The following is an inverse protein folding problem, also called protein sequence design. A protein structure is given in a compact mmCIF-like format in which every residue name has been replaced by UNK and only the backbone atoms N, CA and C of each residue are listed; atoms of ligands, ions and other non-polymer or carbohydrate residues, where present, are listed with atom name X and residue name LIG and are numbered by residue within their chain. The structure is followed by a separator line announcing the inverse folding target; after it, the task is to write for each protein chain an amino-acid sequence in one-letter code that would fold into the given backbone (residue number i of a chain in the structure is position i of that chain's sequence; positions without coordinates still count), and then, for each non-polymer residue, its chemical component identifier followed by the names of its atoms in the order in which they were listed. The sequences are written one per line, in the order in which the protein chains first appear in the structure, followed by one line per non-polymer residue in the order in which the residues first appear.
data_IF_200019164031
#
_entry.id   IF_200019164031
#
_cell.length_a   1.000
_cell.length_b   1.000
_cell.length_c   1.000
_cell.angle_alpha   90.00
_cell.angle_beta   90.00
_cell.angle_gamma   90.00
#
_symmetry.space_group_name_H-M   'P 1'
#
loop_
_entity.id
_entity.type
_entity.pdbx_description
1 polymer ?
#
# COMPACT_ATOMS: atom_id res chain seq x y z
N UNK A 1 -14.35 9.12 8.70
CA UNK A 1 -14.05 10.99 8.07
C UNK A 1 -14.65 10.67 6.86
N UNK A 2 -15.18 12.23 7.04
CA UNK A 2 -15.56 12.69 5.34
C UNK A 2 -13.89 12.79 4.32
N UNK A 3 -14.21 12.21 3.48
CA UNK A 3 -13.25 12.51 2.18
C UNK A 3 -13.30 13.62 1.76
N UNK A 4 -12.20 14.54 1.66
CA UNK A 4 -11.93 15.48 1.28
C UNK A 4 -11.59 15.37 -0.58
N UNK A 5 -12.08 15.48 -1.41
CA UNK A 5 -11.96 15.07 -2.75
C UNK A 5 -11.19 16.09 -3.49
N UNK A 6 -11.16 17.42 -2.80
CA UNK A 6 -10.26 18.46 -3.92
C UNK A 6 -9.74 19.34 -3.03
N UNK A 7 -8.71 20.29 -3.35
CA UNK A 7 -8.01 21.43 -3.12
C UNK A 7 -8.96 22.74 -2.55
N UNK A 8 -9.82 22.74 -3.21
CA UNK A 8 -10.79 23.35 -2.91
C UNK A 8 -11.64 23.40 -1.54
N UNK A 9 -11.71 22.15 -1.12
CA UNK A 9 -12.71 21.44 -0.14
C UNK A 9 -11.52 21.37 0.98
N UNK A 10 -9.89 20.92 0.49
CA UNK A 10 -9.35 21.04 1.68
C UNK A 10 -8.91 22.44 2.41
N UNK A 11 -8.78 23.11 1.14
CA UNK A 11 -8.86 24.96 2.28
C UNK A 11 -9.58 24.98 2.35
N UNK A 12 -10.93 24.68 2.33
CA UNK A 12 -12.32 25.10 3.43
C UNK A 12 -12.55 24.17 4.17
N UNK A 13 -12.04 23.26 4.51
CA UNK A 13 -12.32 22.02 5.92
C UNK A 13 -11.07 22.93 6.19
N UNK A 14 -10.20 23.05 6.29
CA UNK A 14 -8.78 24.23 7.11
C UNK A 14 -9.32 25.00 7.61
N UNK A 15 -10.27 26.02 7.11
CA UNK A 15 -10.52 27.43 7.20
C UNK A 15 -11.92 26.95 8.61
N UNK A 16 -12.78 26.26 7.75
CA UNK A 16 -14.24 26.21 9.06
C UNK A 16 -13.51 25.24 10.35
N UNK A 17 -12.17 24.41 10.36
CA UNK A 17 -12.38 23.37 11.27
C UNK A 17 -11.10 23.83 11.93
N UNK A 18 -11.19 24.73 13.00
CA UNK A 18 -10.25 24.91 13.66
C UNK A 18 -9.01 23.76 14.16
N UNK A 19 -9.80 22.75 14.73
CA UNK A 19 -8.53 21.76 15.44
C UNK A 19 -8.12 20.78 14.74
N UNK A 20 -8.38 20.60 13.06
CA UNK A 20 -7.88 20.19 12.08
C UNK A 20 -7.03 21.10 11.34
N UNK A 21 -6.56 22.61 11.62
CA UNK A 21 -6.18 23.50 11.03
C UNK A 21 -4.90 23.36 12.34
N UNK A 22 -5.05 22.95 13.81
CA UNK A 22 -4.31 22.80 14.70
C UNK A 22 -3.02 22.21 14.56
N UNK A 23 -4.02 20.47 14.27
CA UNK A 23 -3.12 19.68 13.85
C UNK A 23 -2.22 19.37 12.52
N UNK A 24 -2.59 20.32 12.07
CA UNK A 24 -1.26 20.43 10.91
C UNK A 24 -0.60 21.43 10.94
N UNK A 25 -0.43 22.15 12.41
CA UNK A 25 0.31 23.03 12.94
C UNK A 25 -0.21 24.18 12.36
N UNK A 26 -1.05 24.36 11.54
CA UNK A 26 -1.81 26.37 11.43
C UNK A 26 -1.96 26.64 12.56
N UNK A 27 -1.65 27.93 12.99
CA UNK A 27 -1.68 28.39 14.57
C UNK A 27 -3.16 29.80 14.03
N UNK A 28 -3.91 29.89 15.09
CA UNK A 28 -4.64 30.60 15.25
C UNK A 28 -4.57 31.65 14.52
N UNK A 29 -5.63 32.69 13.54
CA UNK A 29 -5.50 34.03 13.31
C UNK A 29 -4.21 33.92 11.78
N UNK A 30 -3.92 32.68 11.69
CA UNK A 30 -3.01 32.99 10.62
C UNK A 30 -3.96 32.42 9.21
N UNK A 31 -3.97 33.25 8.31
CA UNK A 31 -4.73 32.83 6.89
C UNK A 31 -4.01 31.24 6.55
N UNK A 32 -5.07 30.53 6.23
CA UNK A 32 -4.73 28.68 5.83
C UNK A 32 -4.53 28.97 3.90
N UNK A 33 -3.30 28.23 4.02
CA UNK A 33 -2.77 28.08 2.46
C UNK A 33 -4.48 27.76 1.18
N UNK A 34 -4.35 29.13 0.41
CA UNK A 34 -5.19 28.93 -0.77
C UNK A 34 -5.09 27.69 -1.78
N UNK A 35 -5.78 27.41 -2.24
CA UNK A 35 -6.25 25.97 -3.43
C UNK A 35 -4.86 26.29 -4.16
N UNK A 36 -4.67 27.58 -4.41
CA UNK A 36 -3.48 28.04 -5.51
C UNK A 36 -2.28 27.67 -4.66
N UNK A 37 -1.78 27.40 -3.67
CA UNK A 37 -0.30 27.22 -3.08
C UNK A 37 -0.60 25.96 -2.99
N UNK A 38 -1.46 25.41 -1.67
CA UNK A 38 -1.61 23.73 -2.31
C UNK A 38 -1.34 22.87 -3.67
N UNK A 39 -1.64 23.42 -4.72
CA UNK A 39 -1.64 23.32 -5.96
C UNK A 39 -0.25 23.46 -6.51
N UNK A 40 0.67 24.60 -6.12
CA UNK A 40 2.23 25.09 -6.35
C UNK A 40 2.86 23.78 -6.11
N UNK A 41 2.45 23.88 -4.41
CA UNK A 41 3.65 22.77 -3.34
C UNK A 41 3.58 21.29 -4.06
N UNK A 42 2.03 20.55 -4.83
CA UNK A 42 2.17 19.80 -5.24
C UNK A 42 2.59 19.58 -6.57
N UNK A 43 2.76 20.53 -7.12
CA UNK A 43 3.82 20.43 -8.82
C UNK A 43 5.15 20.50 -8.57
N UNK A 44 5.62 21.31 -7.77
CA UNK A 44 6.85 22.04 -7.32
C UNK A 44 7.82 21.04 -6.21
N UNK A 45 7.10 20.49 -5.62
CA UNK A 45 7.59 19.66 -3.99
C UNK A 45 8.14 18.08 -5.03
N UNK A 46 9.16 17.76 -5.04
CA UNK A 46 9.32 16.67 -5.34
C UNK A 46 8.92 15.19 -4.55
N UNK A 47 8.15 14.34 -5.07
CA UNK A 47 8.16 13.57 -4.24
C UNK A 47 9.52 12.74 -3.48
N UNK A 48 10.80 12.41 -4.10
CA UNK A 48 11.92 12.19 -3.14
C UNK A 48 12.23 12.59 -2.39
N UNK A 49 11.79 14.14 -1.97
CA UNK A 49 11.94 15.20 -1.18
C UNK A 49 11.59 14.48 0.13
N UNK A 50 9.55 14.34 -0.06
CA UNK A 50 9.09 13.64 0.95
C UNK A 50 9.19 12.17 1.01
N UNK A 51 9.99 11.82 0.23
CA UNK A 51 10.14 10.10 0.89
C UNK A 51 11.21 10.01 1.54
N UNK A 52 12.32 10.72 1.46
CA UNK A 52 13.84 11.34 2.15
C UNK A 52 13.11 11.69 3.96
N UNK A 53 12.27 12.86 3.40
CA UNK A 53 11.74 13.58 4.89
C UNK A 53 10.84 11.93 5.85
N UNK A 54 10.12 11.28 5.51
CA UNK A 54 9.53 10.35 5.73
C UNK A 54 10.73 9.27 6.47
N UNK A 55 11.64 8.95 5.28
CA UNK A 55 12.58 7.43 5.97
C UNK A 55 13.19 8.61 7.29
N UNK A 56 13.84 9.77 7.58
CA UNK A 56 14.44 10.88 8.35
C UNK A 56 13.36 10.33 9.79
N UNK A 57 12.17 10.86 9.61
CA UNK A 57 11.20 11.15 10.29
C UNK A 57 11.39 9.42 11.30
N UNK A 58 10.76 8.29 10.41
CA UNK A 58 10.76 6.92 10.68
C UNK A 58 12.30 6.69 11.30
N UNK A 59 13.71 6.88 11.04
CA UNK A 59 14.42 6.64 12.16
C UNK A 59 14.69 7.15 13.08
N UNK A 60 14.17 8.42 13.09
CA UNK A 60 14.08 9.43 14.61
C UNK A 60 13.14 8.23 15.38
N UNK A 61 12.00 8.12 15.07
CA UNK A 61 11.07 7.44 15.73
C UNK A 61 11.81 5.95 16.17
N UNK A 62 12.55 5.16 15.18
CA UNK A 62 13.66 4.03 15.91
C UNK A 62 14.20 4.42 17.23
N UNK A 63 15.27 5.46 16.66
CA UNK A 63 16.11 5.97 17.74
C UNK A 63 15.31 6.08 18.93
N UNK A 64 13.96 6.90 19.09
CA UNK A 64 13.08 6.51 19.92
C UNK A 64 12.47 5.24 20.93
N UNK A 65 12.63 4.08 20.39
CA UNK A 65 11.94 3.16 20.57
C UNK A 65 10.49 3.33 19.91
N UNK A 66 10.27 3.55 19.07
CA UNK A 66 8.69 4.29 19.42
C UNK A 66 8.66 3.71 18.10
N UNK A 67 9.11 3.11 16.96
CA UNK A 67 9.25 2.31 16.00
C UNK A 67 10.12 1.07 16.20
N UNK A 68 9.55 -0.12 15.93
CA UNK A 68 10.52 -1.20 16.36
C UNK A 68 10.91 -2.34 15.40
N UNK A 69 10.38 -2.21 14.29
CA UNK A 69 10.45 -2.82 13.04
C UNK A 69 10.10 -4.12 12.89
N UNK A 70 9.96 -4.83 13.95
CA UNK A 70 9.56 -6.12 14.81
C UNK A 70 8.67 -7.44 14.08
N UNK A 71 7.80 -6.61 13.61
CA UNK A 71 6.57 -7.13 12.73
C UNK A 71 6.14 -5.82 11.75
N UNK A 72 6.36 -6.47 10.81
CA UNK A 72 5.96 -5.69 9.31
C UNK A 72 4.94 -6.12 8.73
N UNK A 73 3.87 -5.77 8.18
CA UNK A 73 2.95 -5.78 6.97
C UNK A 73 2.94 -4.98 6.26
N UNK A 74 2.57 -6.05 4.98
CA UNK A 74 2.10 -5.00 3.25
C UNK A 74 0.93 -5.39 3.35
N UNK A 75 0.43 -3.95 2.62
CA UNK A 75 -0.95 -4.33 1.81
C UNK A 75 -0.56 -3.12 0.55
N UNK A 76 -1.69 -3.12 -0.14
CA UNK A 76 -1.86 -1.79 -1.16
C UNK A 76 -3.37 -1.45 -1.13
N UNK A 77 -3.45 -0.13 -1.48
CA UNK A 77 -4.75 0.53 -1.31
C UNK A 77 -4.41 0.86 -2.95
N UNK A 78 -5.82 1.41 -3.45
CA UNK A 78 -5.96 1.40 -4.82
C UNK A 78 -6.18 3.46 -4.36
N UNK A 79 -5.68 4.18 -5.55
CA UNK A 79 -5.38 5.49 -5.58
C UNK A 79 -6.75 5.74 -7.26
N UNK A 80 -7.89 5.78 -7.12
CA UNK A 80 -8.39 6.13 -8.61
C UNK A 80 -7.93 7.42 -8.91
N UNK A 81 -7.76 7.46 -10.08
CA UNK A 81 -7.85 8.65 -11.04
C UNK A 81 -8.85 9.25 -11.68
N UNK A 82 -8.70 10.85 -11.59
CA UNK A 82 -9.56 11.93 -12.08
C UNK A 82 -9.96 11.56 -13.64
N UNK A 83 -10.40 10.70 -14.01
CA UNK A 83 -10.48 10.50 -15.29
C UNK A 83 -11.95 10.34 -15.37
N UNK A 84 -12.67 10.71 -17.17
CA UNK A 84 -14.26 10.55 -17.23
C UNK A 84 -14.08 9.12 -17.21
N UNK A 85 -13.08 8.28 -17.90
CA UNK A 85 -13.45 6.75 -17.77
C UNK A 85 -13.81 5.85 -16.46
N UNK A 86 -13.41 6.50 -15.24
CA UNK A 86 -13.64 6.58 -13.94
C UNK A 86 -15.14 6.65 -13.66
N UNK A 87 -16.21 7.82 -14.30
CA UNK A 87 -17.01 8.03 -13.66
C UNK A 87 -18.22 7.21 -14.71
N UNK A 88 -18.97 6.32 -13.76
CA UNK A 88 -20.06 5.48 -14.56
C UNK A 88 -21.08 6.48 -15.15
N UNK A 89 -21.31 7.59 -14.70
CA UNK A 89 -22.68 8.39 -15.33
C UNK A 89 -21.71 9.03 -16.61
N UNK A 90 -20.33 9.09 -16.98
CA UNK A 90 -20.19 9.36 -18.36
C UNK A 90 -20.52 8.38 -19.08
N UNK A 91 -20.45 8.67 -20.74
CA UNK A 91 -21.18 8.05 -21.32
C UNK A 91 -19.84 7.94 -22.26
N UNK A 92 -18.65 6.26 -21.89
CA UNK A 92 -17.60 6.18 -22.57
C UNK A 92 -17.54 5.09 -23.26
N UNK A 93 -16.96 4.45 -24.29
CA UNK A 93 -17.12 3.25 -25.37
C UNK A 93 -15.67 2.74 -24.65
N UNK A 94 -15.95 1.37 -24.43
CA UNK A 94 -14.59 0.80 -24.04
C UNK A 94 -13.35 1.74 -22.97
N UNK A 95 -14.61 1.72 -22.10
CA UNK A 95 -13.99 2.42 -21.01
C UNK A 95 -12.90 1.63 -19.65
N UNK A 96 -12.95 0.78 -20.24
CA UNK A 96 -11.74 -0.38 -19.43
C UNK A 96 -10.54 -1.10 -20.20
N UNK A 97 -10.79 -0.71 -21.55
CA UNK A 97 -9.60 -1.43 -22.61
C UNK A 97 -8.43 -0.98 -22.13
N UNK A 98 -7.88 -2.05 -21.93
CA UNK A 98 -6.02 -1.97 -21.50
C UNK A 98 -5.26 -1.12 -22.73
N UNK A 99 -5.57 -1.48 -24.14
CA UNK A 99 -5.08 -0.73 -25.01
C UNK A 99 -5.24 0.62 -25.32
N UNK A 100 -6.65 1.27 -24.14
CA UNK A 100 -6.76 2.59 -24.16
C UNK A 100 -6.56 3.30 -23.46
N UNK A 101 -5.49 3.66 -22.62
CA UNK A 101 -5.40 4.83 -21.39
C UNK A 101 -6.02 6.18 -21.49
N UNK A 102 -6.24 6.45 -20.52
CA UNK A 102 -6.71 8.15 -20.65
C UNK A 102 -5.86 8.54 -20.94
N UNK A 103 -6.58 9.80 -21.65
CA UNK A 103 -6.11 10.65 -22.09
C UNK A 103 -5.63 12.05 -21.31
N UNK A 104 -5.96 11.56 -20.06
CA UNK A 104 -5.54 13.00 -18.93
C UNK A 104 -4.70 12.30 -17.53
N UNK A 105 -4.70 11.07 -17.92
CA UNK A 105 -3.09 10.66 -16.80
C UNK A 105 -3.21 9.29 -17.97
N UNK A 106 -2.02 9.43 -18.87
CA UNK A 106 -1.33 8.62 -19.15
C UNK A 106 -0.64 7.33 -18.77
N UNK A 107 -0.42 7.91 -17.62
CA UNK A 107 0.85 6.52 -16.46
C UNK A 107 -0.56 5.98 -15.65
N UNK A 108 -1.36 6.07 -15.65
CA UNK A 108 -2.51 4.95 -15.17
C UNK A 108 -2.99 3.96 -15.23
N UNK A 109 -2.53 2.95 -14.75
CA UNK A 109 -2.80 1.41 -14.93
C UNK A 109 -4.35 1.08 -14.75
N UNK A 110 -5.13 0.06 -15.61
CA UNK A 110 -6.01 -0.52 -15.36
C UNK A 110 -5.79 -1.38 -13.97
N UNK A 111 -6.29 -1.14 -12.87
CA UNK A 111 -6.91 -1.89 -12.00
C UNK A 111 -8.14 -3.10 -11.78
N UNK A 112 -8.02 -3.69 -10.43
CA UNK A 112 -9.52 -4.49 -10.28
C UNK A 112 -9.64 -4.40 -8.70
N UNK A 113 -10.75 -4.14 -8.09
CA UNK A 113 -11.51 -4.24 -6.89
C UNK A 113 -12.62 -5.31 -7.02
N UNK A 114 -12.47 -5.83 -6.07
CA UNK A 114 -13.31 -7.26 -5.74
C UNK A 114 -14.31 -6.80 -4.36
N UNK A 115 -15.38 -6.52 -4.80
CA UNK A 115 -16.14 -6.81 -3.27
C UNK A 115 -16.90 -7.57 -3.49
N UNK A 116 -17.28 -8.62 -1.94
CA UNK A 116 -17.43 -9.21 -1.77
C UNK A 116 -18.98 -9.49 -0.82
N UNK A 117 -19.78 -9.62 -1.68
CA UNK A 117 -21.56 -9.30 -1.38
C UNK A 117 -21.67 -10.22 -1.03
N UNK A 118 -23.01 -10.40 -0.57
CA UNK A 118 -23.51 -11.83 0.74
C UNK A 118 -23.69 -13.07 -0.26
N UNK A 119 -23.95 -12.59 -1.25
CA UNK A 119 -24.56 -13.68 -2.67
C UNK A 119 -23.39 -13.71 -3.69
N UNK A 120 -22.92 -12.95 -4.21
CA UNK A 120 -22.29 -12.73 -5.24
C UNK A 120 -20.45 -12.13 -5.44
N UNK A 121 -19.66 -11.89 -5.91
CA UNK A 121 -17.88 -11.51 -6.15
C UNK A 121 -18.68 -10.35 -6.94
N UNK A 122 -18.49 -8.97 -6.65
CA UNK A 122 -18.81 -7.66 -7.86
C UNK A 122 -17.09 -7.92 -8.15
N UNK A 123 -16.98 -7.40 -9.22
CA UNK A 123 -15.87 -7.19 -10.11
C UNK A 123 -16.13 -6.14 -10.61
N UNK A 124 -15.30 -4.58 -9.91
CA UNK A 124 -14.79 -3.27 -10.28
C UNK A 124 -13.60 -3.37 -11.15
N UNK A 125 -13.09 -2.60 -12.10
CA UNK A 125 -12.39 -1.92 -12.54
C UNK A 125 -12.18 -0.75 -12.01
N UNK A 126 -10.94 0.02 -12.30
CA UNK A 126 -10.96 1.10 -12.43
C UNK A 126 -9.32 1.73 -12.77
N UNK A 127 -9.69 2.73 -13.63
CA UNK A 127 -8.35 3.53 -13.65
C UNK A 127 -7.13 4.08 -12.53
N UNK A 128 -6.00 4.20 -12.02
CA UNK A 128 -5.13 4.29 -11.46
C UNK A 128 -4.41 3.98 -10.70
N UNK A 129 -3.54 4.07 -9.77
CA UNK A 129 -2.41 3.93 -9.40
C UNK A 129 -3.12 2.83 -7.43
N UNK A 130 -1.69 2.16 -7.08
CA UNK A 130 -1.80 1.49 -6.12
C UNK A 130 -0.69 1.98 -5.21
N UNK A 131 -1.27 2.59 -4.01
CA UNK A 131 0.39 2.73 -2.70
C UNK A 131 0.52 1.31 -2.09
N UNK A 132 1.49 1.08 -2.34
CA UNK A 132 2.19 -0.14 -1.38
C UNK A 132 2.83 0.36 -0.21
N UNK A 133 2.60 -0.28 0.72
CA UNK A 133 2.67 0.35 2.33
C UNK A 133 3.02 -0.63 2.91
N UNK A 134 4.37 -0.44 3.64
CA UNK A 134 5.37 -1.63 4.53
C UNK A 134 4.85 -0.75 5.80
N UNK A 135 4.32 -1.27 6.87
CA UNK A 135 3.88 -0.94 8.33
C UNK A 135 4.71 -1.29 9.45
N UNK A 136 4.97 -0.97 10.16
CA UNK A 136 5.48 -1.30 11.69
C UNK A 136 4.07 -1.83 12.23
N UNK A 137 3.83 -3.08 12.83
CA UNK A 137 2.62 -3.43 13.01
C UNK A 137 1.99 -3.06 14.60
N UNK A 138 3.26 -2.97 15.24
CA UNK A 138 3.39 -2.48 17.28
C UNK A 138 2.90 -0.69 16.80
N UNK A 139 3.50 0.06 16.12
CA UNK A 139 3.04 2.01 16.02
C UNK A 139 2.20 1.95 15.03
N UNK A 140 1.51 1.24 14.41
CA UNK A 140 0.70 1.52 12.91
C UNK A 140 1.52 2.67 12.37
N UNK A 141 3.12 2.32 12.24
CA UNK A 141 3.41 3.58 11.31
C UNK A 141 3.99 3.26 10.11
N UNK A 142 3.35 3.83 8.81
CA UNK A 142 3.85 3.63 7.61
C UNK A 142 5.71 3.45 7.84
N UNK A 143 6.08 2.58 7.27
CA UNK A 143 7.94 2.61 7.24
C UNK A 143 8.30 3.20 6.13
N UNK A 144 7.78 2.29 4.93
CA UNK A 144 7.96 2.60 3.78
C UNK A 144 6.72 2.45 2.79
N UNK A 145 6.70 3.48 1.30
CA UNK A 145 5.64 3.11 0.76
C UNK A 145 6.16 3.59 -0.53
N UNK A 146 5.30 2.95 -1.98
CA UNK A 146 5.80 3.49 -3.22
C UNK A 146 4.24 2.99 -3.80
N UNK A 147 3.96 4.25 -4.81
CA UNK A 147 2.84 4.62 -5.72
C UNK A 147 3.16 3.72 -6.95
N UNK A 148 2.38 3.10 -7.30
CA UNK A 148 2.67 2.45 -8.74
C UNK A 148 1.28 2.53 -9.38
N UNK A 149 1.53 2.39 -10.82
CA UNK A 149 0.35 2.26 -11.68
C UNK A 149 -0.25 0.70 -11.52
N UNK A 150 -1.92 0.53 -11.23
CA UNK A 150 -2.22 0.22 -10.95
C UNK A 150 -2.61 -1.32 -11.24
N UNK A 151 -1.81 -1.52 -12.41
CA UNK A 151 -1.99 -3.17 -13.01
C UNK A 151 -0.82 -3.41 -12.76
N UNK A 152 0.48 -2.77 -11.90
CA UNK A 152 1.33 -3.39 -11.21
C UNK A 152 0.97 -4.61 -10.42
N UNK A 153 1.28 -5.86 -10.52
CA UNK A 153 1.02 -6.96 -9.82
C UNK A 153 1.67 -6.73 -8.01
N UNK A 154 0.59 -6.74 -6.72
CA UNK A 154 1.02 -6.27 -5.84
C UNK A 154 2.59 -7.19 -5.16
N UNK A 155 1.87 -8.55 -5.48
CA UNK A 155 3.85 -9.57 -5.70
C UNK A 155 4.73 -8.94 -5.94
N UNK A 156 5.08 -8.14 -6.71
CA UNK A 156 6.12 -7.36 -7.35
C UNK A 156 6.96 -6.31 -6.26
N UNK A 157 5.89 -5.97 -5.92
CA UNK A 157 6.16 -4.72 -4.81
C UNK A 157 6.80 -5.31 -3.69
N UNK A 158 6.74 -6.71 -3.28
CA UNK A 158 7.12 -6.91 -1.64
C UNK A 158 8.61 -6.73 -2.04
N UNK A 159 9.51 -7.66 -2.66
CA UNK A 159 11.36 -7.95 -2.46
C UNK A 159 11.54 -5.96 -2.44
N UNK A 160 11.24 -5.47 -3.63
CA UNK A 160 11.66 -4.24 -3.97
C UNK A 160 11.53 -2.83 -2.88
N UNK A 161 9.95 -3.33 -2.25
CA UNK A 161 9.83 -2.22 -1.06
C UNK A 161 10.40 -3.07 0.65
N UNK A 162 10.97 -4.27 0.79
CA UNK A 162 11.99 -5.21 1.63
C UNK A 162 13.19 -4.59 1.48
N UNK A 163 13.84 -4.49 0.24
CA UNK A 163 15.17 -3.99 0.20
C UNK A 163 15.09 -2.66 0.35
N UNK A 164 14.31 -1.73 -0.36
CA UNK A 164 14.22 -0.22 0.34
C UNK A 164 14.43 -0.50 2.07
N UNK A 165 13.61 -1.08 2.89
CA UNK A 165 13.59 -1.07 4.33
C UNK A 165 15.01 -1.55 4.80
N UNK A 166 15.42 -2.49 4.03
CA UNK A 166 16.85 -3.15 5.01
C UNK A 166 18.00 -2.07 4.44
N UNK A 167 17.75 -1.08 3.58
CA UNK A 167 18.75 -0.54 2.91
C UNK A 167 18.99 0.97 3.92
N UNK A 168 18.09 1.46 4.63
CA UNK A 168 17.36 2.63 4.97
C UNK A 168 17.20 2.40 6.57
N UNK A 169 16.70 1.01 6.96
CA UNK A 169 16.85 1.56 8.51
C UNK A 169 17.26 -0.23 9.07
N UNK A 170 17.54 -0.45 10.32
CA UNK A 170 18.67 -1.20 11.15
C UNK A 170 17.47 -1.94 12.12
N UNK A 171 16.36 -2.50 11.46
CA UNK A 171 15.23 -3.58 11.91
C UNK A 171 15.55 -4.95 12.16
N UNK A 172 15.47 -5.33 13.03
CA UNK A 172 15.46 -6.63 13.85
C UNK A 172 13.88 -7.44 13.43
N UNK A 173 13.91 -7.57 11.86
CA UNK A 173 12.70 -8.05 11.38
C UNK A 173 12.04 -10.14 11.96
N UNK A 174 11.15 -10.00 12.81
CA UNK A 174 10.66 -11.29 13.23
C UNK A 174 9.60 -11.97 12.55
N UNK A 175 8.94 -10.71 12.17
CA UNK A 175 8.15 -11.42 11.21
C UNK A 175 7.18 -10.70 10.02
N UNK A 176 6.80 -11.02 9.20
CA UNK A 176 6.02 -10.05 8.35
C UNK A 176 4.90 -10.85 7.60
N UNK A 177 4.31 -10.50 7.59
CA UNK A 177 2.65 -10.85 7.69
C UNK A 177 2.25 -9.97 5.82
N UNK A 178 1.01 -10.67 5.79
CA UNK A 178 1.08 -10.34 4.45
C UNK A 178 -0.21 -11.19 4.00
N UNK A 179 -1.33 -10.95 3.11
CA UNK A 179 -2.45 -11.67 2.19
C UNK A 179 -2.56 -12.32 1.45
N UNK A 180 -2.56 -13.30 1.20
CA UNK A 180 -2.95 -14.11 0.36
C UNK A 180 -2.31 -14.02 -1.39
N UNK A 181 -2.17 -12.57 -1.90
CA UNK A 181 -1.40 -12.11 -2.58
C UNK A 181 0.11 -12.54 -2.71
N UNK A 182 0.55 -12.57 -1.55
CA UNK A 182 2.05 -12.74 -1.66
C UNK A 182 2.36 -13.99 -0.88
N UNK A 183 1.70 -14.81 -0.86
CA UNK A 183 1.84 -16.31 -1.21
C UNK A 183 2.25 -17.43 -2.76
N UNK A 184 3.83 -16.73 -2.82
CA UNK A 184 4.64 -16.90 -3.54
C UNK A 184 6.07 -18.22 -3.26
N UNK A 185 6.48 -19.05 -3.51
CA UNK A 185 7.93 -19.38 -3.42
C UNK A 185 8.88 -18.43 -3.41
N UNK A 186 9.13 -17.97 -4.32
CA UNK A 186 10.35 -16.59 -3.87
C UNK A 186 9.72 -15.60 -2.67
N UNK A 187 8.57 -15.27 -2.37
CA UNK A 187 8.41 -14.46 -1.19
C UNK A 187 9.10 -14.79 0.26
N UNK A 188 8.05 -16.25 0.08
CA UNK A 188 8.61 -16.56 1.16
C UNK A 188 10.12 -17.63 1.63
N UNK A 189 10.60 -17.44 1.03
CA UNK A 189 11.92 -17.94 0.36
C UNK A 189 13.06 -16.24 1.18
N UNK A 190 12.71 -15.31 0.40
CA UNK A 190 12.66 -13.94 0.37
C UNK A 190 12.68 -13.87 2.28
N UNK A 191 11.72 -14.10 2.86
CA UNK A 191 11.08 -13.34 3.95
C UNK A 191 12.28 -14.62 5.11
N UNK A 192 12.21 -15.78 4.86
CA UNK A 192 12.98 -16.89 6.00
C UNK A 192 14.71 -16.81 5.55
N UNK A 193 15.12 -16.92 4.02
CA UNK A 193 16.76 -16.91 4.50
C UNK A 193 17.04 -15.48 4.29
N UNK A 194 16.37 -14.58 3.73
CA UNK A 194 17.22 -12.83 3.53
C UNK A 194 16.72 -12.34 4.64
N UNK A 195 15.57 -12.31 5.16
CA UNK A 195 14.76 -11.30 6.15
C UNK A 195 15.52 -12.02 7.27
N UNK A 196 15.37 -13.47 7.52
CA UNK A 196 16.00 -14.29 8.86
C UNK A 196 14.30 -14.11 9.74
N UNK A 197 12.99 -13.79 9.13
CA UNK A 197 12.04 -13.52 9.58
C UNK A 197 10.81 -14.68 9.50
N UNK A 198 9.60 -14.53 10.42
CA UNK A 198 8.82 -15.87 9.74
C UNK A 198 7.70 -15.45 9.47
N UNK A 199 7.69 -15.67 8.32
CA UNK A 199 6.17 -15.50 7.41
C UNK A 199 5.22 -15.48 7.65
N UNK A 200 4.41 -14.73 7.96
CA UNK A 200 3.11 -14.76 8.25
C UNK A 200 1.89 -14.28 7.10
N UNK A 201 2.27 -15.27 6.24
CA UNK A 201 1.47 -14.61 4.91
C UNK A 201 0.41 -15.66 4.69
N UNK A 202 -0.93 -15.46 4.03
CA UNK A 202 -2.23 -16.08 4.19
C UNK A 202 -1.87 -17.15 2.83
N UNK A 203 -2.40 -18.45 3.17
CA UNK A 203 -2.43 -19.15 1.90
C UNK A 203 -3.43 -18.86 0.93
N UNK A 204 -2.87 -19.00 -0.40
CA UNK A 204 -3.18 -18.58 -1.74
C UNK A 204 -4.39 -20.25 -1.77
N UNK A 205 -5.60 -20.23 -1.69
CA UNK A 205 -6.38 -21.33 -1.88
C UNK A 205 -6.61 -21.59 -3.85
N UNK A 206 -6.64 -20.55 -4.40
CA UNK A 206 -6.45 -20.54 -5.96
C UNK A 206 -5.23 -21.69 -6.74
N UNK A 207 -3.97 -21.49 -5.80
CA UNK A 207 -2.67 -22.15 -6.23
C UNK A 207 -2.91 -23.62 -5.68
N UNK A 208 -3.81 -24.42 -6.12
CA UNK A 208 -3.92 -25.96 -5.88
C UNK A 208 -2.45 -26.34 -6.42
N UNK A 209 -1.36 -26.57 -5.81
CA UNK A 209 -0.44 -27.01 -6.21
C UNK A 209 -0.77 -28.47 -5.43
N UNK A 210 -1.00 -29.88 -6.38
CA UNK A 210 -1.16 -31.20 -6.11
C UNK A 210 -0.07 -31.73 -5.13
N UNK A 211 0.26 -30.74 -4.20
CA UNK A 211 1.07 -31.40 -3.49
C UNK A 211 0.91 -30.64 -1.95
N UNK A 212 0.15 -31.11 -1.36
CA UNK A 212 -0.13 -31.30 0.45
C UNK A 212 0.94 -32.28 0.80
N UNK A 213 2.07 -31.88 0.45
CA UNK A 213 3.56 -32.86 1.45
C UNK A 213 2.62 -32.87 2.63
N UNK A 214 2.05 -33.38 3.24
CA UNK A 214 2.16 -33.72 4.87
C UNK A 214 3.46 -34.71 5.36
N UNK A 215 3.90 -34.10 6.20
CA UNK A 215 5.12 -35.01 6.47
C UNK A 215 4.77 -35.85 7.66
N UNK A 216 5.51 -36.92 7.54
CA UNK A 216 4.83 -37.70 8.12
C UNK A 216 4.99 -37.69 10.00
N UNK A 217 5.06 -36.75 10.35
CA UNK A 217 4.65 -35.75 11.30
C UNK A 217 3.67 -34.94 11.64
N UNK A 218 2.82 -35.34 10.55
CA UNK A 218 1.53 -34.23 10.21
C UNK A 218 1.90 -32.81 9.89
N UNK A 219 2.47 -32.11 9.73
CA UNK A 219 2.97 -30.98 9.79
C UNK A 219 2.76 -30.83 7.93
N UNK A 220 2.24 -29.95 7.83
CA UNK A 220 2.10 -29.21 6.29
C UNK A 220 3.49 -28.19 5.94
N UNK A 221 4.16 -28.57 4.45
CA UNK A 221 4.67 -27.99 3.80
C UNK A 221 4.29 -26.59 3.04
N UNK A 222 4.87 -25.11 3.36
CA UNK A 222 4.32 -24.58 2.58
C UNK A 222 4.77 -24.39 0.67
N UNK A 223 4.80 -23.59 -0.07
CA UNK A 223 4.72 -23.73 -1.67
C UNK A 223 6.24 -23.31 -1.36
N UNK A 224 7.29 -23.11 -0.42
CA UNK A 224 8.82 -23.07 -0.51
C UNK A 224 9.39 -23.98 0.25
N UNK A 225 8.70 -25.35 1.02
CA UNK A 225 9.26 -26.18 1.04
C UNK A 225 9.29 -25.96 2.93
N UNK A 226 8.68 -24.81 3.61
CA UNK A 226 8.90 -24.94 4.85
C UNK A 226 7.95 -25.66 5.47
N UNK A 227 8.35 -26.20 6.54
CA UNK A 227 7.57 -26.22 7.73
C UNK A 227 6.45 -25.00 8.22
N UNK A 228 4.95 -25.52 8.11
CA UNK A 228 4.06 -24.81 8.34
C UNK A 228 3.77 -24.54 9.85
N UNK A 229 4.01 -23.37 10.97
CA UNK A 229 3.73 -23.35 12.18
C UNK A 229 2.07 -23.07 12.45
N UNK A 230 1.46 -22.82 11.68
CA UNK A 230 -0.05 -23.02 11.07
C UNK A 230 -1.19 -22.90 10.02
N UNK A 231 -1.99 -23.66 9.70
CA UNK A 231 -2.31 -24.09 8.19
C UNK A 231 -4.38 -24.58 8.37
N UNK A 232 -4.63 -23.95 9.09
CA UNK A 232 -6.33 -23.95 9.06
C UNK A 232 -6.72 -22.69 10.63
#
# INVERSE_FOLDING_TARGET
MKGIPTLTELSRELRENPSLALVCDFQPGIPVPSKQRFSCFLRNTPNSLLQELRRHLVNQLLHLGKVKGKYLSIDSVPIKSKVRENNLKTSCANRFDKSNPPKSDQQAGLGVEIYLLPTKKHVAYFWGYRNHCVIDCESEIPVEEETKPANVHDSNMFIPLFECIRNNYSFNIKGVLGDSAFDSEHILKYVFETLKASPYIARNPRRKTNQEFVISSGARVCIAGFKMLYWG
#
